data_IF_955245964358
#
_entry.id   IF_955245964358
#
_cell.length_a   1.000
_cell.length_b   1.000
_cell.length_c   1.000
_cell.angle_alpha   90.00
_cell.angle_beta   90.00
_cell.angle_gamma   90.00
#
_symmetry.space_group_name_H-M   'P 1'
#
loop_
_entity.id
_entity.type
_entity.pdbx_description
1 polymer ?
#
# COMPACT_ATOMS: atom_id res chain seq x y z
N UNK A 1 6.94 33.83 -8.82
CA UNK A 1 6.66 33.52 -10.42
C UNK A 1 5.49 32.48 -9.93
N UNK A 2 4.51 32.31 -10.21
CA UNK A 2 3.25 31.49 -9.97
C UNK A 2 3.57 30.50 -10.67
N UNK A 3 3.72 29.15 -10.00
CA UNK A 3 4.52 28.32 -10.91
C UNK A 3 2.81 27.61 -11.70
N UNK A 4 2.72 27.77 -12.74
CA UNK A 4 1.94 27.58 -13.79
C UNK A 4 1.87 25.93 -14.46
N UNK A 5 0.94 25.25 -14.30
CA UNK A 5 1.28 23.49 -14.80
C UNK A 5 2.09 22.85 -13.25
N UNK A 6 2.21 21.83 -13.98
CA UNK A 6 2.62 20.14 -13.26
C UNK A 6 4.49 20.91 -12.79
N UNK A 7 4.64 20.56 -11.25
CA UNK A 7 5.95 20.80 -10.89
C UNK A 7 6.33 19.59 -10.19
N UNK A 8 7.61 19.57 -10.06
CA UNK A 8 7.81 18.31 -8.50
C UNK A 8 8.99 19.03 -8.00
N UNK A 9 8.65 18.63 -6.69
CA UNK A 9 9.84 19.38 -5.86
C UNK A 9 10.31 18.03 -4.75
N UNK A 10 11.18 18.34 -4.24
CA UNK A 10 12.13 17.74 -3.43
C UNK A 10 12.58 18.66 -2.10
N UNK A 11 12.43 18.00 -0.77
CA UNK A 11 13.32 18.38 -0.07
C UNK A 11 13.91 17.07 1.08
N UNK A 12 15.36 17.29 1.38
CA UNK A 12 15.68 16.14 2.35
C UNK A 12 16.57 16.42 3.39
N UNK A 13 16.44 16.07 4.69
CA UNK A 13 16.91 16.39 5.78
C UNK A 13 17.03 17.71 6.27
N UNK A 14 18.07 18.61 6.68
CA UNK A 14 18.00 19.94 7.12
C UNK A 14 19.13 20.22 5.86
N UNK A 15 18.59 20.01 4.66
CA UNK A 15 19.16 20.89 3.46
C UNK A 15 18.61 22.06 3.17
N UNK A 16 18.73 22.90 2.31
CA UNK A 16 18.19 24.27 2.05
C UNK A 16 16.72 23.41 0.86
N UNK A 17 15.44 24.43 1.39
CA UNK A 17 14.38 23.60 -0.10
C UNK A 17 14.63 23.30 -1.34
N UNK A 18 16.02 23.93 -1.71
CA UNK A 18 16.19 23.84 -3.12
C UNK A 18 17.27 23.34 -3.50
N UNK A 19 17.59 23.04 -2.89
CA UNK A 19 19.02 22.29 -2.99
C UNK A 19 18.65 21.02 -4.25
N UNK A 20 17.95 20.36 -4.03
CA UNK A 20 17.45 19.63 -5.38
C UNK A 20 16.42 20.06 -6.04
N UNK A 21 16.29 19.84 -7.52
CA UNK A 21 15.62 19.80 -8.43
C UNK A 21 14.96 17.89 -9.07
N UNK A 22 13.93 17.87 -9.08
CA UNK A 22 13.56 16.58 -9.53
C UNK A 22 13.27 16.78 -10.85
N UNK A 23 14.07 15.42 -11.31
CA UNK A 23 14.25 15.17 -12.83
C UNK A 23 13.19 13.77 -12.95
N UNK A 24 12.87 13.15 -12.21
CA UNK A 24 11.77 11.81 -12.15
C UNK A 24 11.80 11.23 -10.82
N UNK A 25 10.59 10.68 -11.35
CA UNK A 25 10.60 9.58 -9.79
C UNK A 25 9.19 8.45 -10.00
N UNK A 26 9.34 7.72 -9.31
CA UNK A 26 8.14 6.46 -9.46
C UNK A 26 8.22 6.02 -8.00
N UNK A 27 6.75 5.97 -8.01
CA UNK A 27 6.06 5.96 -6.17
C UNK A 27 5.43 4.82 -6.48
N UNK A 28 5.91 3.53 -6.00
CA UNK A 28 4.54 2.14 -5.55
C UNK A 28 4.20 2.35 -4.49
N UNK A 29 2.82 2.19 -4.64
CA UNK A 29 2.35 2.08 -2.98
C UNK A 29 1.36 1.03 -3.21
N UNK A 30 1.06 -0.15 -2.07
CA UNK A 30 0.37 -1.37 -2.22
C UNK A 30 -0.05 -1.44 -0.45
N UNK A 31 -1.57 -1.54 -0.88
CA UNK A 31 -2.39 -2.06 0.82
C UNK A 31 -1.69 -3.06 1.39
N UNK A 32 -1.38 -2.88 2.61
CA UNK A 32 -0.29 -3.68 3.54
C UNK A 32 1.14 -3.58 2.90
N UNK A 33 1.84 -3.11 1.93
CA UNK A 33 2.73 -3.06 2.25
C UNK A 33 3.33 -1.74 2.21
N UNK A 34 4.87 -1.68 2.39
CA UNK A 34 5.54 -0.10 2.80
C UNK A 34 5.54 0.03 1.37
N UNK A 35 5.45 1.04 1.63
CA UNK A 35 5.21 2.62 0.06
C UNK A 35 7.24 2.71 -0.35
N UNK A 36 7.49 2.91 -1.26
CA UNK A 36 8.80 3.19 -2.22
C UNK A 36 8.38 3.98 -2.83
N UNK A 37 9.57 4.87 -2.79
CA UNK A 37 9.30 5.99 -3.73
C UNK A 37 11.09 6.38 -3.96
N UNK A 38 11.11 6.24 -5.25
CA UNK A 38 12.55 6.17 -5.98
C UNK A 38 12.66 7.83 -6.85
N UNK A 39 13.82 8.19 -6.66
CA UNK A 39 13.87 9.51 -7.24
C UNK A 39 14.76 9.99 -7.70
N UNK A 40 15.26 10.45 -8.54
CA UNK A 40 16.62 11.42 -9.59
C UNK A 40 16.39 12.84 -9.60
N UNK A 41 17.55 13.26 -9.01
CA UNK A 41 17.54 14.52 -8.38
C UNK A 41 18.68 15.37 -9.04
N UNK A 42 18.90 16.72 -9.73
CA UNK A 42 20.05 17.05 -9.85
C UNK A 42 20.13 18.62 -8.83
N UNK A 43 21.32 18.86 -8.67
CA UNK A 43 21.81 19.74 -7.36
C UNK A 43 23.02 20.36 -7.80
N UNK A 44 23.29 21.50 -7.82
CA UNK A 44 24.15 22.12 -8.11
C UNK A 44 25.32 22.19 -6.82
N UNK A 45 25.76 21.58 -5.92
CA UNK A 45 25.98 21.01 -5.15
C UNK A 45 26.90 19.56 -5.62
N UNK A 46 28.31 19.61 -5.53
CA UNK A 46 28.55 18.03 -6.15
C UNK A 46 29.13 17.27 -4.94
N UNK A 47 29.34 18.11 -3.49
CA UNK A 47 29.58 17.29 -2.31
C UNK A 47 28.99 17.07 -0.94
N UNK A 48 27.35 16.52 -1.01
CA UNK A 48 26.60 16.72 -0.16
C UNK A 48 27.21 15.37 0.58
N UNK A 49 27.18 15.57 2.15
CA UNK A 49 27.50 14.32 3.00
C UNK A 49 26.24 13.79 2.99
N UNK A 50 26.63 12.40 2.58
CA UNK A 50 25.66 11.22 2.83
C UNK A 50 25.02 11.24 4.45
N UNK A 51 26.07 11.55 5.26
CA UNK A 51 25.11 11.48 6.85
C UNK A 51 24.16 12.82 7.12
N UNK A 52 24.32 13.79 6.26
CA UNK A 52 23.18 14.82 6.31
C UNK A 52 21.59 14.32 5.73
N UNK A 53 21.62 13.18 4.72
CA UNK A 53 20.91 12.71 3.78
C UNK A 53 20.04 11.40 4.55
N UNK A 54 21.16 9.74 4.38
CA UNK A 54 20.70 9.10 5.12
C UNK A 54 20.05 8.63 6.37
N UNK A 55 18.87 8.06 6.64
CA UNK A 55 17.54 7.91 7.42
C UNK A 55 16.99 9.28 7.84
N UNK A 56 17.64 10.34 7.21
CA UNK A 56 16.91 11.67 7.54
C UNK A 56 15.27 11.61 6.79
N UNK A 57 13.98 12.45 7.00
CA UNK A 57 13.47 12.86 6.58
C UNK A 57 12.83 13.55 5.28
N UNK A 58 12.68 13.19 3.92
CA UNK A 58 12.73 13.60 2.98
C UNK A 58 10.75 13.66 2.49
N UNK A 59 11.05 14.73 1.48
CA UNK A 59 9.21 14.98 1.13
C UNK A 59 9.51 15.16 -0.55
N UNK A 60 8.75 14.54 -1.03
CA UNK A 60 8.84 14.94 -2.59
C UNK A 60 7.12 15.65 -2.37
N UNK A 61 6.82 16.98 -3.18
CA UNK A 61 5.32 17.29 -3.04
C UNK A 61 5.53 17.59 -4.75
N UNK A 62 4.15 17.10 -4.79
CA UNK A 62 3.69 17.14 -6.49
C UNK A 62 2.52 18.38 -6.80
N UNK A 63 2.65 19.35 -7.01
CA UNK A 63 2.22 20.79 -7.13
C UNK A 63 1.53 20.86 -8.78
N UNK A 64 -0.18 21.25 -8.79
CA UNK A 64 -0.47 21.48 -10.18
C UNK A 64 -0.82 23.18 -10.11
N UNK A 65 -0.65 23.88 -10.70
CA UNK A 65 -1.14 25.39 -11.29
C UNK A 65 -0.46 25.97 -9.81
N UNK A 66 0.25 25.91 -9.61
CA UNK A 66 0.96 26.43 -8.18
C UNK A 66 0.56 25.98 -6.35
N UNK A 67 -0.57 24.98 -6.93
CA UNK A 67 -1.40 24.45 -5.67
C UNK A 67 -0.96 22.91 -5.39
N UNK A 68 -0.23 22.61 -4.39
CA UNK A 68 -0.08 21.40 -3.55
C UNK A 68 -0.86 20.75 -3.93
N UNK A 69 -0.75 19.57 -4.65
CA UNK A 69 -1.75 18.01 -5.08
C UNK A 69 -1.51 16.88 -3.65
N UNK A 70 -0.29 16.70 -3.66
CA UNK A 70 0.29 15.95 -2.60
C UNK A 70 1.17 15.88 -2.18
N UNK A 71 1.53 15.46 -0.77
CA UNK A 71 3.06 15.12 -0.26
C UNK A 71 3.39 13.64 -0.20
N UNK A 72 4.59 13.32 -0.18
CA UNK A 72 4.88 11.60 -0.02
C UNK A 72 6.25 12.36 0.75
N UNK A 73 6.13 12.07 1.83
CA UNK A 73 7.16 12.26 2.89
C UNK A 73 7.69 10.49 3.38
N UNK A 74 9.04 10.46 3.47
CA UNK A 74 9.67 9.06 4.17
C UNK A 74 10.83 9.26 4.64
N UNK A 75 11.72 8.57 5.26
CA UNK A 75 12.89 8.48 5.21
C UNK A 75 13.77 8.01 4.16
N UNK A 76 14.96 8.42 3.97
CA UNK A 76 15.88 8.34 3.23
C UNK A 76 16.67 7.19 3.35
N UNK A 77 16.36 5.53 2.65
CA UNK A 77 17.17 4.73 3.20
C UNK A 77 18.07 4.41 2.25
N UNK A 78 18.27 4.95 0.91
CA UNK A 78 19.21 4.50 -0.08
C UNK A 78 20.07 6.14 -0.71
N UNK A 79 20.94 6.28 -1.07
CA UNK A 79 20.93 7.42 -1.65
C UNK A 79 22.42 7.29 -2.76
N UNK A 80 22.57 7.97 -3.74
CA UNK A 80 23.89 7.95 -4.75
C UNK A 80 23.85 8.80 -5.42
N UNK A 81 25.47 9.14 -5.35
CA UNK A 81 26.03 10.57 -6.57
C UNK A 81 26.01 9.58 -7.73
N UNK A 82 25.39 10.31 -8.80
CA UNK A 82 25.44 9.47 -9.99
C UNK A 82 26.65 9.83 -10.46
N UNK A 83 26.66 10.69 -12.26
CA UNK A 83 27.52 11.15 -12.74
C UNK A 83 26.78 12.63 -12.21
N UNK A 84 28.62 13.34 -12.32
CA UNK A 84 29.05 14.61 -11.99
C UNK A 84 29.02 15.34 -12.83
N UNK A 85 28.21 16.09 -13.52
CA UNK A 85 28.68 17.27 -14.80
C UNK A 85 29.13 18.52 -14.61
N UNK A 86 29.29 19.46 -15.42
CA UNK A 86 29.99 20.39 -15.45
C UNK A 86 29.42 21.41 -14.41
N UNK A 87 27.91 21.73 -14.35
CA UNK A 87 27.34 22.81 -13.18
C UNK A 87 26.49 21.97 -12.28
N UNK A 88 26.36 20.68 -12.52
CA UNK A 88 25.14 20.15 -11.78
C UNK A 88 25.52 18.53 -11.80
N UNK A 89 25.34 18.13 -10.43
CA UNK A 89 25.37 16.31 -10.09
C UNK A 89 24.27 16.07 -10.01
N UNK A 90 23.91 14.86 -10.52
CA UNK A 90 23.00 13.87 -10.25
C UNK A 90 23.18 13.16 -8.99
N UNK A 91 22.11 12.76 -8.51
CA UNK A 91 21.55 12.05 -7.10
C UNK A 91 20.35 11.33 -7.55
N UNK A 92 20.55 9.67 -6.89
CA UNK A 92 19.28 9.04 -6.99
C UNK A 92 18.82 8.51 -5.51
N UNK A 93 17.85 8.68 -4.99
CA UNK A 93 17.34 8.23 -3.68
C UNK A 93 16.26 7.33 -3.23
N UNK A 94 16.29 6.68 -2.78
CA UNK A 94 14.96 6.07 -2.33
C UNK A 94 14.51 5.82 -0.88
N UNK A 95 12.88 6.50 -1.03
CA UNK A 95 12.44 6.99 0.44
C UNK A 95 11.26 5.69 0.64
N UNK A 96 11.58 5.40 2.09
CA UNK A 96 10.34 4.19 2.54
C UNK A 96 9.56 5.27 4.15
N UNK A 97 8.73 4.43 4.15
CA UNK A 97 7.95 4.68 5.50
C UNK A 97 9.05 4.65 6.79
N UNK A 98 9.00 4.98 7.63
CA UNK A 98 9.49 4.77 8.87
C UNK A 98 9.93 3.25 9.24
N UNK A 99 8.44 2.32 9.73
CA UNK A 99 8.58 1.08 9.58
C UNK A 99 9.34 0.57 8.89
N UNK A 100 10.18 1.03 7.66
CA UNK A 100 11.47 0.00 7.12
C UNK A 100 12.64 -0.35 7.38
N UNK A 101 12.56 0.04 9.10
CA UNK A 101 13.49 -0.09 10.06
C UNK A 101 13.16 -1.87 10.77
N UNK A 102 12.61 -1.87 11.11
CA UNK A 102 11.72 -2.71 10.99
C UNK A 102 12.02 -4.67 10.63
N UNK A 103 12.36 -4.06 9.35
CA UNK A 103 12.88 -4.71 8.45
C UNK A 103 14.51 -5.50 9.27
N UNK A 104 15.40 -4.64 9.64
CA UNK A 104 16.84 -4.86 9.49
C UNK A 104 16.52 -5.52 11.04
N UNK A 105 15.56 -5.36 11.74
CA UNK A 105 15.72 -5.72 13.24
C UNK A 105 15.35 -7.08 13.26
N UNK A 106 15.67 -7.99 13.26
CA UNK A 106 15.49 -9.69 13.95
C UNK A 106 15.46 -10.24 15.54
N UNK A 107 14.42 -10.39 16.19
CA UNK A 107 14.52 -10.27 17.59
C UNK A 107 13.28 -12.12 17.79
N UNK A 108 13.62 -12.62 19.38
CA UNK A 108 13.10 -13.34 20.04
C UNK A 108 12.72 -13.29 20.67
N UNK A 109 11.25 -12.96 21.15
CA UNK A 109 10.34 -12.46 22.41
C UNK A 109 8.92 -12.85 22.39
N UNK A 110 8.48 -12.96 23.41
CA UNK A 110 7.25 -13.22 23.66
C UNK A 110 6.39 -11.97 24.35
N UNK A 111 5.25 -12.14 23.95
CA UNK A 111 4.31 -11.29 24.36
C UNK A 111 3.05 -12.05 25.07
N UNK A 112 2.48 -11.46 26.43
CA UNK A 112 2.00 -12.42 27.26
C UNK A 112 0.60 -11.17 27.80
N UNK A 113 -0.36 -11.94 27.68
CA UNK A 113 -1.94 -11.25 27.98
C UNK A 113 -1.78 -9.29 27.03
N UNK A 114 -1.18 -9.47 25.65
CA UNK A 114 -1.45 -8.87 25.17
C UNK A 114 -2.52 -8.46 24.30
N UNK A 115 -3.22 -7.42 23.91
CA UNK A 115 -3.94 -7.47 22.43
C UNK A 115 -3.39 -7.06 21.14
N UNK A 116 -4.07 -7.26 19.92
CA UNK A 116 -3.15 -6.96 18.83
C UNK A 116 -3.02 -5.54 19.26
N UNK A 117 -3.84 -4.77 19.67
CA UNK A 117 -3.44 -3.34 19.26
C UNK A 117 -2.20 -3.08 19.94
N UNK A 118 -1.85 -3.83 21.17
CA UNK A 118 -0.94 -3.27 22.43
C UNK A 118 0.85 -3.99 21.56
N UNK A 119 0.63 -4.55 20.91
CA UNK A 119 1.91 -5.46 20.32
C UNK A 119 1.79 -4.64 18.89
N UNK A 120 0.98 -4.16 17.96
CA UNK A 120 1.30 -2.99 16.68
C UNK A 120 2.14 -1.78 17.69
N UNK A 121 1.05 -1.24 18.83
CA UNK A 121 1.75 0.29 19.23
C UNK A 121 3.10 0.09 19.75
N UNK A 122 3.63 -1.17 20.87
CA UNK A 122 4.70 -1.72 21.05
C UNK A 122 5.93 -1.74 19.44
N UNK A 123 5.82 -2.21 18.68
CA UNK A 123 6.25 -2.54 17.16
C UNK A 123 6.95 -1.43 16.68
N UNK A 124 5.54 -0.33 16.68
CA UNK A 124 6.13 0.94 15.72
C UNK A 124 6.73 1.69 16.73
N UNK A 125 6.41 2.29 17.87
CA UNK A 125 6.90 2.68 18.28
C UNK A 125 8.50 2.50 18.79
N UNK A 126 8.89 0.80 18.74
CA UNK A 126 10.32 0.66 18.69
C UNK A 126 10.94 0.76 17.26
N UNK A 127 10.36 1.46 16.52
CA UNK A 127 11.14 1.38 14.79
C UNK A 127 10.81 2.47 14.64
N UNK A 128 10.29 3.60 15.31
CA UNK A 128 10.32 5.12 15.78
C UNK A 128 9.09 5.52 14.49
N UNK A 129 8.11 5.23 14.62
CA UNK A 129 6.69 5.33 13.94
C UNK A 129 5.99 5.69 15.04
N UNK A 130 5.60 6.87 14.83
CA UNK A 130 5.28 7.88 15.74
C UNK A 130 3.63 8.13 15.20
N UNK A 131 3.41 7.83 14.27
CA UNK A 131 1.91 8.39 13.69
C UNK A 131 1.22 7.42 13.31
N UNK A 132 0.15 6.79 13.87
CA UNK A 132 -0.45 5.55 13.72
C UNK A 132 -1.98 5.76 14.63
N UNK A 133 -2.84 4.62 13.67
CA UNK A 133 -4.41 4.63 14.23
C UNK A 133 -4.97 3.61 13.85
N UNK A 134 -5.49 2.61 14.64
CA UNK A 134 -6.07 1.12 14.54
C UNK A 134 -7.23 1.80 14.92
N UNK A 135 -8.17 1.71 13.76
CA UNK A 135 -9.49 1.92 13.70
C UNK A 135 -10.53 0.66 13.12
N UNK A 136 -10.64 -0.40 13.95
CA UNK A 136 -11.07 -1.80 14.24
C UNK A 136 -12.43 -1.87 14.36
N UNK A 137 -13.02 -2.40 14.04
CA UNK A 137 -14.57 -2.71 13.99
C UNK A 137 -14.79 -3.65 14.56
N UNK A 138 -13.60 -4.79 14.40
CA UNK A 138 -14.50 -5.99 15.12
C UNK A 138 -13.59 -6.35 16.09
N UNK A 139 -14.05 -7.30 17.75
CA UNK A 139 -13.17 -7.63 18.48
C UNK A 139 -11.80 -8.57 18.03
N UNK A 140 -10.76 -8.01 18.69
CA UNK A 140 -9.97 -8.88 18.34
C UNK A 140 -9.54 -9.00 20.45
N UNK A 141 -9.44 -10.61 20.16
CA UNK A 141 -9.09 -10.69 21.51
C UNK A 141 -7.69 -10.66 22.20
N UNK A 142 -7.32 -10.69 23.54
CA UNK A 142 -6.28 -10.51 24.41
C UNK A 142 -5.36 -11.82 23.84
N UNK A 143 -4.50 -11.67 23.25
CA UNK A 143 -3.46 -13.41 23.26
C UNK A 143 -2.99 -13.53 25.15
N UNK A 144 -3.19 -14.72 24.95
CA UNK A 144 -2.43 -15.04 26.12
C UNK A 144 -0.67 -15.27 25.98
N UNK A 145 -0.83 -15.55 24.73
CA UNK A 145 0.83 -16.17 24.58
C UNK A 145 1.17 -16.32 23.01
N UNK A 146 1.95 -14.94 22.79
CA UNK A 146 2.02 -14.91 21.14
C UNK A 146 3.75 -14.47 20.90
N UNK A 147 4.25 -15.12 20.09
CA UNK A 147 6.12 -15.24 19.86
C UNK A 147 5.95 -14.85 18.71
N UNK A 148 6.96 -13.68 18.50
CA UNK A 148 8.15 -13.60 17.68
C UNK A 148 9.15 -13.88 18.04
N UNK A 149 9.38 -15.30 16.56
CA UNK A 149 10.47 -15.92 16.76
C UNK A 149 11.67 -16.00 15.62
N UNK A 150 12.74 -15.12 15.47
CA UNK A 150 13.90 -15.66 14.40
C UNK A 150 13.12 -14.62 12.91
N UNK A 151 12.41 -13.70 13.33
CA UNK A 151 11.92 -12.78 12.42
C UNK A 151 12.09 -11.76 12.53
N UNK A 152 12.13 -10.78 11.48
CA UNK A 152 11.98 -9.31 11.78
C UNK A 152 11.05 -8.11 12.47
N UNK A 153 11.20 -7.43 12.81
CA UNK A 153 9.91 -6.93 13.61
C UNK A 153 8.66 -6.61 12.47
N UNK A 154 9.19 -6.22 11.24
CA UNK A 154 8.37 -6.11 10.04
C UNK A 154 7.38 -7.40 9.55
N UNK A 155 8.39 -8.40 9.73
CA UNK A 155 7.57 -9.77 9.37
C UNK A 155 6.79 -10.39 10.25
N UNK A 156 6.83 -10.45 11.88
CA UNK A 156 6.57 -10.43 12.85
C UNK A 156 4.79 -9.65 12.65
N UNK A 157 5.25 -8.29 12.69
CA UNK A 157 3.92 -7.12 12.31
C UNK A 157 2.74 -7.99 11.00
N UNK A 158 3.50 -8.24 9.82
CA UNK A 158 2.73 -8.64 8.94
C UNK A 158 1.94 -10.04 9.20
N UNK A 159 2.66 -11.06 9.57
CA UNK A 159 1.99 -11.99 9.75
C UNK A 159 0.76 -11.96 11.33
N UNK A 160 1.12 -11.43 12.22
CA UNK A 160 0.06 -10.93 13.13
C UNK A 160 -1.34 -10.34 12.48
N UNK A 161 -0.75 -8.97 11.88
CA UNK A 161 -2.18 -8.40 10.79
C UNK A 161 -2.43 -9.33 9.78
N UNK A 162 -2.19 -10.40 8.94
CA UNK A 162 -2.68 -11.38 8.56
C UNK A 162 -3.62 -12.82 9.23
N UNK A 163 -3.44 -12.72 10.65
CA UNK A 163 -3.99 -13.82 11.41
C UNK A 163 -5.22 -12.97 12.04
N UNK A 164 -4.71 -11.85 11.85
CA UNK A 164 -6.37 -11.12 12.64
C UNK A 164 -7.17 -10.33 11.32
N UNK A 165 -6.92 -10.79 10.28
CA UNK A 165 -7.24 -9.88 9.23
C UNK A 165 -7.83 -8.28 9.06
N UNK A 166 -6.29 -7.87 9.65
CA UNK A 166 -5.94 -6.58 9.48
C UNK A 166 -4.99 -6.07 8.60
N UNK A 167 -5.24 -5.10 8.02
CA UNK A 167 -4.72 -4.32 6.64
C UNK A 167 -4.55 -3.17 7.08
N UNK A 168 -3.35 -2.35 6.40
CA UNK A 168 -3.07 -1.12 6.53
C UNK A 168 -2.71 -0.49 5.54
N UNK A 169 -2.67 1.35 5.32
CA UNK A 169 -2.39 1.80 4.53
C UNK A 169 -1.55 3.08 4.83
N UNK A 170 -1.16 3.89 3.96
CA UNK A 170 -0.39 5.32 4.70
C UNK A 170 -1.68 6.77 3.93
N UNK A 171 -1.27 7.66 5.55
CA UNK A 171 -1.84 8.49 4.55
C UNK A 171 -1.11 9.85 5.45
N UNK A 172 -1.09 10.39 4.00
CA UNK A 172 -0.12 11.86 3.89
C UNK A 172 -0.55 12.48 4.53
N UNK A 173 -0.35 13.37 5.43
CA UNK A 173 -0.70 14.69 6.20
C UNK A 173 0.39 15.62 6.05
N UNK A 174 0.24 16.58 5.24
CA UNK A 174 1.29 17.81 5.07
C UNK A 174 1.85 18.13 6.56
N UNK A 175 0.57 18.75 7.23
CA UNK A 175 0.99 19.31 8.54
C UNK A 175 1.43 18.53 9.38
N UNK A 176 1.87 17.29 9.56
CA UNK A 176 2.18 16.49 10.35
C UNK A 176 3.06 15.76 10.18
N UNK A 177 4.60 16.62 9.18
CA UNK A 177 5.70 15.81 8.71
C UNK A 177 5.99 14.68 8.68
N UNK A 178 5.17 13.85 8.54
CA UNK A 178 5.44 12.26 8.91
C UNK A 178 3.87 11.52 8.47
N UNK A 179 4.26 10.43 7.32
CA UNK A 179 2.96 9.86 7.00
C UNK A 179 2.56 8.63 8.62
N UNK A 180 1.03 9.28 8.41
CA UNK A 180 0.41 8.54 9.52
C UNK A 180 -0.07 6.53 9.00
N UNK A 181 0.01 5.97 9.93
CA UNK A 181 -0.40 4.18 9.21
C UNK A 181 -1.70 4.11 9.89
N UNK A 182 -2.59 3.71 8.82
CA UNK A 182 -3.97 3.64 9.45
C UNK A 182 -4.20 2.02 9.26
N UNK A 183 -4.59 1.32 10.58
CA UNK A 183 -4.92 0.10 10.90
C UNK A 183 -6.01 -0.38 10.36
N UNK A 184 -7.08 -0.93 9.75
CA UNK A 184 -8.54 -1.46 9.35
C UNK A 184 -8.40 -2.83 9.21
N UNK A 185 -9.65 -3.57 9.93
CA UNK A 185 -10.18 -5.01 9.85
C UNK A 185 -11.58 -4.82 8.81
N UNK A 186 -11.94 -3.73 8.30
CA UNK A 186 -13.12 -4.04 7.54
C UNK A 186 -13.07 -2.65 6.70
N UNK A 187 -12.94 -2.32 5.18
CA UNK A 187 -13.36 -1.80 4.58
C UNK A 187 -14.68 -0.63 5.06
N UNK A 188 -14.67 0.58 4.97
CA UNK A 188 -15.28 1.25 4.75
C UNK A 188 -15.73 2.04 3.22
N UNK A 189 -16.52 2.47 2.60
CA UNK A 189 -16.72 2.83 1.51
C UNK A 189 -16.75 4.19 1.68
N UNK A 190 -15.66 4.96 1.41
CA UNK A 190 -14.93 6.68 1.96
C UNK A 190 -14.13 6.59 0.64
N UNK A 191 -14.87 7.59 0.09
CA UNK A 191 -13.90 8.03 -1.16
C UNK A 191 -15.45 8.74 -1.85
N UNK A 192 -14.79 10.28 -2.18
CA UNK A 192 -15.63 10.76 -3.43
C UNK A 192 -15.25 11.41 -4.31
N UNK A 193 -14.21 10.46 -4.92
CA UNK A 193 -13.23 10.97 -6.27
C UNK A 193 -14.10 10.59 -7.04
N UNK A 194 -14.78 10.76 -8.48
CA UNK A 194 -15.09 10.43 -9.29
C UNK A 194 -14.38 10.56 -10.46
N UNK A 195 -13.93 9.80 -11.62
CA UNK A 195 -13.25 9.46 -12.17
C UNK A 195 -13.94 9.03 -13.52
N UNK A 196 -13.70 9.88 -14.97
CA UNK A 196 -14.70 9.35 -16.12
C UNK A 196 -13.40 8.24 -17.11
N UNK A 197 -13.99 7.76 -17.27
CA UNK A 197 -13.56 6.67 -18.55
C UNK A 197 -13.22 7.40 -19.72
N UNK A 198 -11.99 7.56 -20.33
CA UNK A 198 -11.95 8.43 -21.67
C UNK A 198 -10.29 8.37 -22.59
N UNK A 199 -10.28 6.80 -23.18
CA UNK A 199 -9.52 5.98 -24.02
C UNK A 199 -8.15 7.00 -24.33
N UNK A 200 -8.75 8.10 -24.99
CA UNK A 200 -8.10 9.21 -25.74
C UNK A 200 -8.00 10.74 -24.79
N UNK A 201 -7.07 10.54 -23.42
CA UNK A 201 -6.96 11.38 -22.81
C UNK A 201 -6.60 12.97 -23.48
N UNK A 202 -7.33 13.91 -23.06
CA UNK A 202 -7.06 15.18 -23.80
C UNK A 202 -6.05 15.19 -23.64
N UNK A 203 -5.47 16.00 -24.28
CA UNK A 203 -3.97 16.48 -24.66
C UNK A 203 -3.65 17.83 -23.94
N UNK A 204 -4.70 18.25 -23.68
CA UNK A 204 -5.11 19.68 -22.67
C UNK A 204 -4.82 19.35 -21.45
N UNK A 205 -5.18 18.12 -20.80
CA UNK A 205 -5.21 17.45 -19.22
C UNK A 205 -5.77 18.26 -18.34
N UNK A 206 -7.14 19.00 -18.35
CA UNK A 206 -8.13 20.14 -18.01
C UNK A 206 -9.23 18.77 -17.26
N UNK A 207 -9.23 17.84 -17.36
CA UNK A 207 -9.96 17.13 -16.05
C UNK A 207 -9.00 15.62 -16.20
N UNK A 208 -8.56 15.16 -15.20
CA UNK A 208 -7.82 13.69 -15.03
C UNK A 208 -9.08 12.79 -15.11
N UNK A 209 -8.33 11.93 -15.84
CA UNK A 209 -9.81 10.38 -16.22
C UNK A 209 -8.93 9.25 -16.51
N UNK A 210 -9.71 7.98 -16.39
CA UNK A 210 -9.16 6.96 -16.42
C UNK A 210 -8.94 6.53 -17.96
N UNK A 211 -8.01 6.04 -18.13
CA UNK A 211 -7.41 6.05 -19.91
C UNK A 211 -7.52 4.51 -20.19
N UNK A 212 -7.31 3.81 -19.59
CA UNK A 212 -7.30 2.12 -19.30
C UNK A 212 -8.08 1.74 -18.39
N UNK A 213 -9.32 0.59 -18.73
CA UNK A 213 -9.92 -0.37 -17.56
C UNK A 213 -10.10 -1.54 -18.12
N UNK A 214 -9.13 -2.56 -17.22
CA UNK A 214 -9.08 -4.00 -18.12
C UNK A 214 -9.81 -4.80 -16.43
N UNK A 215 -10.46 -5.60 -17.12
CA UNK A 215 -10.90 -6.23 -16.01
C UNK A 215 -10.90 -7.70 -15.96
N UNK A 216 -10.37 -8.52 -15.20
CA UNK A 216 -10.14 -9.76 -15.09
C UNK A 216 -10.76 -10.59 -13.70
N UNK A 217 -11.03 -11.97 -13.81
CA UNK A 217 -11.30 -12.85 -13.25
C UNK A 217 -11.03 -14.26 -13.18
N UNK A 218 -10.63 -14.97 -12.33
CA UNK A 218 -9.67 -15.85 -11.93
C UNK A 218 -10.89 -17.02 -11.12
N UNK A 219 -10.60 -18.51 -11.57
CA UNK A 219 -11.17 -19.49 -10.84
C UNK A 219 -9.98 -19.60 -9.73
N UNK A 220 -10.50 -20.08 -8.27
CA UNK A 220 -9.82 -19.95 -7.31
C UNK A 220 -10.50 -20.79 -6.11
N UNK A 221 -9.86 -21.19 -4.87
CA UNK A 221 -10.49 -21.80 -3.79
C UNK A 221 -11.89 -20.93 -3.09
N UNK A 222 -12.99 -21.62 -3.46
CA UNK A 222 -14.04 -21.58 -2.67
C UNK A 222 -14.70 -21.85 -1.88
N UNK A 223 -13.85 -22.15 -1.05
CA UNK A 223 -14.24 -22.79 0.24
C UNK A 223 -12.85 -23.19 0.93
N UNK A 224 -13.00 -22.81 2.50
CA UNK A 224 -11.93 -23.15 3.42
C UNK A 224 -12.50 -23.58 4.46
N UNK A 225 -11.90 -25.14 4.89
CA UNK A 225 -11.83 -25.43 6.90
C UNK A 225 -10.76 -25.30 7.35
N UNK A 226 -11.19 -24.56 8.66
CA UNK A 226 -10.08 -24.33 9.59
C UNK A 226 -10.42 -25.37 10.56
N UNK A 227 -9.24 -26.37 10.96
CA UNK A 227 -9.32 -26.95 12.44
C UNK A 227 -8.50 -26.81 13.46
N UNK A 228 -8.56 -26.29 14.51
CA UNK A 228 -7.72 -26.69 15.94
C UNK A 228 -8.30 -27.19 16.69
N UNK A 229 -7.41 -27.91 18.08
CA UNK A 229 -7.75 -28.30 19.01
C UNK A 229 -7.35 -27.62 20.39
N UNK A 230 -8.20 -27.99 21.41
CA UNK A 230 -7.98 -26.90 22.95
C UNK A 230 -7.95 -28.82 23.57
N UNK A 231 -7.15 -28.79 25.00
CA UNK A 231 -6.94 -29.86 25.68
C UNK A 231 -8.37 -29.04 26.57
N UNK A 232 -8.13 -28.00 26.88
CA UNK A 232 -9.28 -27.84 27.78
C UNK A 232 -10.81 -28.15 27.53
N UNK A 233 -11.06 -27.89 26.44
CA UNK A 233 -12.12 -28.54 25.82
C UNK A 233 -11.86 -29.54 24.61
N UNK A 234 -11.85 -31.05 25.14
CA UNK A 234 -11.57 -31.90 24.27
C UNK A 234 -12.57 -31.99 22.97
N UNK A 235 -13.85 -32.01 23.51
CA UNK A 235 -14.97 -31.80 22.78
C UNK A 235 -15.36 -31.05 21.73
N UNK A 236 -14.85 -29.81 21.92
CA UNK A 236 -15.59 -28.59 21.64
C UNK A 236 -15.20 -28.81 19.55
N UNK A 237 -16.43 -28.16 18.65
CA UNK A 237 -16.88 -28.80 17.61
C UNK A 237 -15.52 -27.08 17.07
N UNK A 238 -14.02 -27.79 16.61
CA UNK A 238 -13.43 -26.71 16.53
C UNK A 238 -13.34 -26.73 14.83
N UNK A 239 -14.03 -27.22 14.46
CA UNK A 239 -13.98 -27.53 12.71
C UNK A 239 -14.64 -25.92 12.18
N UNK A 240 -14.09 -25.00 11.64
CA UNK A 240 -14.87 -23.78 11.15
C UNK A 240 -14.72 -23.48 9.50
N UNK A 241 -15.68 -23.70 8.90
CA UNK A 241 -16.33 -23.59 7.33
C UNK A 241 -16.08 -22.04 6.84
N UNK A 242 -16.07 -21.63 6.02
CA UNK A 242 -16.07 -20.30 5.55
C UNK A 242 -16.55 -20.87 3.58
N UNK A 243 -17.39 -20.12 3.07
CA UNK A 243 -17.60 -20.30 1.41
C UNK A 243 -17.85 -19.29 0.92
N UNK A 244 -17.36 -18.89 -0.17
CA UNK A 244 -17.35 -17.87 -0.82
C UNK A 244 -18.72 -17.91 -1.39
N UNK A 245 -19.03 -16.13 -1.42
CA UNK A 245 -20.29 -16.31 -2.03
C UNK A 245 -20.51 -16.94 -3.80
N UNK A 246 -21.94 -17.89 -3.67
CA UNK A 246 -22.12 -18.02 -5.51
C UNK A 246 -21.57 -17.65 -6.45
N UNK A 247 -21.93 -15.76 -6.57
CA UNK A 247 -21.85 -15.07 -7.01
C UNK A 247 -20.55 -14.61 -7.56
N UNK A 248 -19.62 -15.11 -6.98
CA UNK A 248 -18.35 -15.14 -6.92
C UNK A 248 -17.00 -16.22 -7.33
N UNK A 249 -18.06 -17.12 -7.61
CA UNK A 249 -17.58 -18.35 -8.32
C UNK A 249 -18.70 -19.33 -9.45
N UNK A 250 -19.65 -18.82 -9.92
CA UNK A 250 -20.43 -18.61 -10.52
C UNK A 250 -19.89 -19.50 -11.87
N UNK A 251 -18.46 -18.87 -12.19
CA UNK A 251 -18.12 -18.86 -13.20
C UNK A 251 -16.83 -20.19 -13.34
N UNK A 252 -17.22 -20.72 -12.06
CA UNK A 252 -16.34 -22.52 -11.52
C UNK A 252 -17.37 -23.38 -11.99
N UNK A 253 -16.75 -24.33 -11.79
CA UNK A 253 -17.38 -25.69 -11.98
C UNK A 253 -18.22 -26.45 -10.48
N UNK A 254 -19.22 -26.53 -10.29
CA UNK A 254 -19.76 -26.60 -9.44
C UNK A 254 -19.76 -28.10 -9.25
N UNK A 255 -19.28 -29.21 -9.51
CA UNK A 255 -19.54 -30.70 -9.60
C UNK A 255 -17.94 -31.43 -8.84
N UNK A 256 -17.18 -30.35 -8.77
CA UNK A 256 -15.44 -29.73 -8.43
C UNK A 256 -15.50 -30.57 -7.17
N UNK A 257 -15.46 -31.26 -6.07
CA UNK A 257 -15.15 -30.76 -4.97
C UNK A 257 -13.55 -30.12 -4.52
N UNK A 258 -12.42 -29.89 -6.01
CA UNK A 258 -11.28 -29.57 -5.86
C UNK A 258 -10.74 -28.14 -5.58
N UNK A 259 -12.22 -27.13 -5.40
CA UNK A 259 -11.83 -25.67 -5.14
C UNK A 259 -12.11 -25.86 -3.43
N UNK A 260 -11.75 -26.71 -2.40
CA UNK A 260 -11.57 -26.70 -1.41
C UNK A 260 -10.28 -26.16 -0.54
N UNK A 261 -9.78 -25.72 0.16
CA UNK A 261 -8.49 -25.70 1.18
C UNK A 261 -8.91 -26.18 2.37
N UNK A 262 -8.42 -27.30 2.95
CA UNK A 262 -7.91 -27.45 4.41
C UNK A 262 -7.02 -27.01 5.37
N UNK A 263 -6.93 -26.57 6.40
CA UNK A 263 -5.48 -25.61 7.38
C UNK A 263 -6.16 -26.56 8.75
N UNK A 264 -4.49 -26.41 9.25
CA UNK A 264 -5.07 -27.36 10.94
C UNK A 264 -3.32 -26.47 11.05
N UNK A 265 -2.72 -26.15 12.08
CA UNK A 265 -3.79 -25.78 13.53
C UNK A 265 -4.22 -24.31 12.68
N UNK A 266 -5.48 -23.92 13.01
CA UNK A 266 -6.20 -22.90 12.79
C UNK A 266 -5.95 -21.56 13.88
N UNK A 267 -5.33 -21.90 14.89
CA UNK A 267 -4.50 -20.84 15.91
C UNK A 267 -6.07 -20.08 16.68
N UNK A 268 -6.57 -20.59 17.27
CA UNK A 268 -8.32 -19.94 17.71
C UNK A 268 -8.48 -21.40 18.53
N UNK A 269 -9.01 -20.66 19.72
CA UNK A 269 -9.54 -21.57 21.14
C UNK A 269 -11.02 -21.55 21.19
N UNK A 270 -11.51 -20.37 20.41
CA UNK A 270 -13.05 -20.17 20.67
C UNK A 270 -13.75 -19.50 19.27
N UNK A 271 -14.93 -19.30 19.03
CA UNK A 271 -15.77 -18.65 18.12
C UNK A 271 -14.92 -18.08 16.86
N UNK A 272 -13.75 -17.43 17.47
CA UNK A 272 -12.89 -16.62 15.84
C UNK A 272 -12.49 -17.28 15.24
N UNK A 273 -12.63 -18.26 15.47
CA UNK A 273 -12.85 -19.42 13.95
C UNK A 273 -13.16 -18.99 12.71
N UNK A 274 -14.34 -18.88 13.20
CA UNK A 274 -15.12 -18.16 12.15
C UNK A 274 -14.74 -17.22 11.31
N UNK A 275 -14.29 -16.07 11.94
CA UNK A 275 -13.65 -14.79 11.37
C UNK A 275 -12.30 -15.46 10.45
N UNK A 276 -11.60 -16.04 11.21
CA UNK A 276 -10.03 -16.31 10.83
C UNK A 276 -10.26 -17.20 9.22
N UNK A 277 -10.99 -18.22 9.36
CA UNK A 277 -11.56 -18.78 7.92
C UNK A 277 -12.13 -17.90 7.34
N UNK A 278 -12.92 -16.96 7.30
CA UNK A 278 -13.14 -15.79 6.29
C UNK A 278 -12.33 -14.66 5.51
N UNK A 279 -11.15 -14.30 6.65
CA UNK A 279 -9.86 -13.64 6.04
C UNK A 279 -8.93 -14.49 5.61
N UNK A 280 -9.14 -15.76 5.75
CA UNK A 280 -8.21 -16.61 4.80
C UNK A 280 -8.86 -16.65 3.36
N UNK A 281 -10.18 -17.13 3.87
CA UNK A 281 -10.16 -17.85 2.56
C UNK A 281 -10.45 -16.21 0.97
N UNK A 282 -10.45 -14.98 1.57
CA UNK A 282 -10.18 -13.42 1.36
C UNK A 282 -8.59 -13.73 0.97
N UNK A 283 -8.03 -13.99 2.08
CA UNK A 283 -6.56 -13.82 1.36
C UNK A 283 -5.96 -14.84 0.07
N UNK A 284 -6.82 -15.64 0.04
CA UNK A 284 -6.17 -16.86 -0.59
C UNK A 284 -7.21 -16.58 -1.95
N UNK A 285 -8.00 -16.07 -2.12
CA UNK A 285 -8.52 -14.98 -3.43
C UNK A 285 -7.89 -13.55 -3.49
N UNK A 286 -6.90 -13.34 -3.21
CA UNK A 286 -6.88 -11.98 -3.72
C UNK A 286 -6.34 -11.73 -4.66
N UNK A 287 -6.09 -12.28 -5.98
CA UNK A 287 -6.10 -12.38 -6.95
C UNK A 287 -7.22 -13.04 -8.27
N UNK A 288 -8.62 -13.21 -7.52
CA UNK A 288 -9.72 -13.65 -7.92
C UNK A 288 -10.79 -12.64 -8.63
N UNK A 289 -10.50 -11.76 -8.07
CA UNK A 289 -11.61 -10.38 -8.98
C UNK A 289 -10.91 -9.20 -8.89
N UNK A 290 -9.82 -9.06 -9.80
CA UNK A 290 -8.62 -7.82 -9.98
C UNK A 290 -8.51 -7.29 -11.22
N UNK A 291 -9.19 -6.39 -11.45
CA UNK A 291 -8.50 -5.02 -12.40
C UNK A 291 -7.48 -3.94 -12.83
N UNK A 292 -6.77 -3.93 -13.75
CA UNK A 292 -5.93 -2.71 -14.06
C UNK A 292 -5.98 -1.71 -14.37
N UNK A 293 -5.57 -0.38 -14.63
CA UNK A 293 -5.73 0.75 -15.06
C UNK A 293 -4.73 1.29 -15.53
N UNK A 294 -5.11 2.99 -16.30
CA UNK A 294 -4.08 3.53 -16.28
C UNK A 294 -4.79 5.18 -15.99
N UNK A 295 -4.46 5.90 -15.39
CA UNK A 295 -5.04 7.72 -15.16
C UNK A 295 -3.99 8.52 -15.50
N UNK A 296 -4.20 9.56 -14.69
CA UNK A 296 -3.22 10.47 -14.72
C UNK A 296 -3.46 11.67 -13.30
N UNK A 297 -4.47 11.24 -12.80
CA UNK A 297 -5.04 11.90 -11.32
C UNK A 297 -3.70 11.13 -9.98
N UNK A 298 -3.26 11.85 -9.78
CA UNK A 298 -2.26 11.72 -8.20
C UNK A 298 -3.07 11.72 -7.08
N UNK A 299 -4.45 12.00 -7.09
CA UNK A 299 -5.23 12.29 -6.06
C UNK A 299 -5.83 10.40 -5.71
N UNK A 300 -5.40 9.47 -6.68
CA UNK A 300 -5.46 7.83 -6.44
C UNK A 300 -4.29 7.37 -5.22
N UNK A 301 -5.14 6.59 -4.42
CA UNK A 301 -4.47 5.88 -3.56
C UNK A 301 -4.63 4.51 -3.08
N UNK A 302 -4.03 3.65 -2.53
CA UNK A 302 -4.27 2.34 -2.07
C UNK A 302 -5.49 2.30 -0.85
N UNK A 303 -5.79 1.52 -1.09
CA UNK A 303 -7.08 1.47 0.44
C UNK A 303 -8.61 2.41 0.05
N UNK A 304 -8.45 3.72 -1.59
CA UNK A 304 -9.10 4.14 -1.67
C UNK A 304 -9.98 4.01 -2.40
N UNK A 305 -11.55 4.22 -2.34
CA UNK A 305 -12.29 4.13 -3.37
C UNK A 305 -12.77 5.00 -4.65
N UNK A 306 -12.76 4.88 -5.83
CA UNK A 306 -12.98 5.72 -6.64
C UNK A 306 -14.05 5.15 -7.33
N UNK A 307 -14.80 6.10 -7.96
CA UNK A 307 -15.95 5.72 -8.95
C UNK A 307 -15.70 5.86 -10.23
N UNK A 308 -15.75 4.83 -11.27
CA UNK A 308 -15.36 4.94 -12.56
C UNK A 308 -16.62 5.72 -12.92
N UNK A 309 -16.98 6.47 -13.90
CA UNK A 309 -17.87 7.05 -14.97
C UNK A 309 -17.84 7.09 -16.05
N UNK A 310 -18.81 7.11 -17.19
CA UNK A 310 -18.74 7.36 -18.34
C UNK A 310 -17.77 6.15 -19.14
N UNK A 311 -17.92 4.76 -18.89
CA UNK A 311 -17.64 3.69 -19.27
C UNK A 311 -18.85 3.24 -20.45
N UNK A 312 -18.39 2.62 -21.71
CA UNK A 312 -19.35 1.93 -22.52
C UNK A 312 -19.96 1.00 -22.05
N UNK A 313 -19.71 0.47 -21.14
CA UNK A 313 -20.02 -1.33 -20.16
C UNK A 313 -20.44 -0.22 -18.83
N UNK A 314 -22.01 0.02 -18.57
CA UNK A 314 -22.48 0.53 -17.40
C UNK A 314 -22.41 -0.31 -16.22
N UNK A 315 -21.92 -1.91 -16.22
CA UNK A 315 -21.67 -2.96 -15.35
C UNK A 315 -20.14 -1.86 -14.75
N UNK A 316 -19.65 -1.35 -14.94
CA UNK A 316 -18.24 -1.30 -14.52
C UNK A 316 -18.51 0.71 -14.55
N UNK A 317 -19.23 1.34 -14.64
CA UNK A 317 -19.63 2.73 -13.87
C UNK A 317 -19.85 2.62 -12.70
N UNK A 318 -19.51 2.30 -11.58
CA UNK A 318 -19.14 1.33 -10.27
C UNK A 318 -18.15 1.93 -9.28
N UNK A 319 -18.18 1.93 -8.12
CA UNK A 319 -17.13 1.89 -7.27
C UNK A 319 -16.22 0.98 -7.18
N UNK A 320 -14.93 1.37 -7.16
CA UNK A 320 -13.85 -0.04 -7.03
C UNK A 320 -12.48 0.73 -6.12
N UNK A 321 -11.97 -0.23 -5.34
CA UNK A 321 -11.02 0.01 -4.43
C UNK A 321 -9.67 0.25 -5.12
N UNK A 322 -8.85 0.73 -5.01
CA UNK A 322 -6.95 0.44 -5.30
C UNK A 322 -6.78 0.38 -4.35
N UNK A 323 -6.35 -1.21 -5.17
CA UNK A 323 -4.91 -1.88 -4.05
C UNK A 323 -3.77 -1.41 -4.34
N UNK A 324 -3.22 -1.13 -5.25
CA UNK A 324 -1.96 -1.09 -5.68
C UNK A 324 -1.99 0.12 -6.86
N UNK A 325 -0.89 1.06 -6.70
CA UNK A 325 -1.01 2.51 -7.48
C UNK A 325 0.73 2.41 -7.95
N UNK A 326 0.91 2.69 -8.78
CA UNK A 326 2.74 3.18 -9.27
C UNK A 326 2.61 4.40 -10.01
N UNK A 327 2.23 5.29 -9.38
CA UNK A 327 2.96 6.87 -9.98
C UNK A 327 4.19 7.02 -10.46
N UNK A 328 4.29 8.17 -11.83
CA UNK A 328 5.75 8.04 -12.47
C UNK A 328 5.48 9.38 -13.17
N UNK A 329 6.43 10.39 -12.67
CA UNK A 329 6.39 11.78 -13.10
C UNK A 329 7.86 11.81 -13.61
N UNK A 330 8.07 12.71 -14.79
CA UNK A 330 9.19 13.19 -15.30
C UNK A 330 8.51 14.49 -15.56
N UNK A 331 10.09 15.56 -15.28
CA UNK A 331 10.26 16.47 -15.54
C UNK A 331 11.18 16.66 -16.04
N UNK A 332 11.52 16.92 -17.66
CA UNK A 332 12.74 17.21 -18.40
C UNK A 332 13.59 18.43 -18.39
N UNK A 333 12.73 19.73 -17.93
CA UNK A 333 13.49 20.85 -18.08
C UNK A 333 14.30 20.62 -17.01
N UNK A 334 14.67 19.66 -15.87
CA UNK A 334 15.60 19.58 -14.33
C UNK A 334 17.01 18.40 -15.65
N UNK A 335 16.80 18.07 -16.47
CA UNK A 335 18.35 17.17 -16.98
C UNK A 335 18.46 18.00 -18.19
N UNK A 336 20.05 18.31 -17.78
CA UNK A 336 20.88 19.18 -18.68
C UNK A 336 21.16 18.76 -19.84
N UNK A 337 21.05 16.91 -20.03
CA UNK A 337 21.35 16.38 -20.80
C UNK A 337 20.20 15.84 -22.11
N UNK A 338 19.26 16.70 -21.96
CA UNK A 338 18.07 15.90 -22.93
C UNK A 338 16.97 17.65 -23.07
N UNK A 339 17.38 18.73 -23.47
CA UNK A 339 16.58 20.08 -24.09
C UNK A 339 15.93 19.25 -24.63
N UNK A 340 14.31 19.41 -24.59
CA UNK A 340 14.00 18.44 -25.53
C UNK A 340 12.02 19.70 -24.89
N UNK A 341 11.45 19.87 -25.97
CA UNK A 341 10.17 20.47 -26.23
C UNK A 341 8.86 20.07 -24.77
N UNK A 342 9.01 18.87 -24.49
CA UNK A 342 8.08 18.54 -23.98
C UNK A 342 8.13 18.95 -22.29
N UNK A 343 6.61 19.08 -21.64
CA UNK A 343 6.06 19.70 -20.71
C UNK A 343 6.35 18.31 -20.19
N UNK A 344 6.28 18.79 -18.38
CA UNK A 344 6.19 17.98 -16.91
C UNK A 344 5.14 16.85 -17.42
N UNK A 345 5.26 15.56 -17.04
CA UNK A 345 4.37 14.25 -17.62
C UNK A 345 4.21 13.85 -16.03
N UNK A 346 2.61 13.70 -15.42
CA UNK A 346 2.69 12.77 -14.57
C UNK A 346 1.28 11.51 -15.19
N UNK A 347 1.76 10.28 -14.62
CA UNK A 347 1.00 8.88 -15.06
C UNK A 347 1.35 7.97 -14.15
N UNK A 348 -0.06 7.09 -14.11
CA UNK A 348 -0.32 6.13 -13.17
C UNK A 348 -0.83 4.90 -13.59
N UNK A 349 -0.19 3.87 -13.12
CA UNK A 349 -0.64 2.58 -13.50
C UNK A 349 -1.32 2.10 -11.79
N UNK A 350 -2.37 1.27 -12.30
CA UNK A 350 -2.94 0.57 -11.10
C UNK A 350 -3.86 -0.23 -10.77
N UNK A 351 -3.96 -1.31 -10.07
CA UNK A 351 -4.67 -2.61 -9.62
C UNK A 351 -5.44 -1.95 -8.51
N UNK A 352 -6.65 -2.60 -8.79
CA UNK A 352 -8.14 -2.70 -8.27
C UNK A 352 -8.90 -3.88 -8.23
N UNK A 353 -9.76 -3.91 -7.01
CA UNK A 353 -10.71 -4.48 -6.52
C UNK A 353 -12.04 -4.24 -6.55
N UNK A 354 -13.20 -5.53 -6.37
CA UNK A 354 -14.32 -5.42 -6.60
C UNK A 354 -14.95 -4.83 -5.54
N UNK A 355 -15.90 -3.75 -5.49
CA UNK A 355 -16.35 -3.46 -4.62
C UNK A 355 -17.05 -4.85 -3.08
N UNK A 356 -17.24 -6.11 -3.34
CA UNK A 356 -17.47 -6.55 -2.53
C UNK A 356 -16.24 -7.95 -2.26
N UNK A 357 -15.02 -7.39 -2.65
CA UNK A 357 -14.13 -8.10 -2.16
C UNK A 357 -13.12 -7.71 -1.68
N UNK A 358 -12.90 -8.03 -0.20
CA UNK A 358 -11.68 -7.76 0.49
C UNK A 358 -10.47 -7.72 0.68
N UNK A 359 -9.12 -7.49 0.17
CA UNK A 359 -7.73 -7.49 -0.03
C UNK A 359 -7.69 -8.50 1.70
N UNK A 360 -6.93 -9.18 1.62
CA UNK A 360 -6.22 -9.38 3.02
C UNK A 360 -4.89 -9.65 2.94
N UNK A 361 -4.09 -9.65 4.13
CA UNK A 361 -2.56 -9.85 4.00
C UNK A 361 -2.51 -11.64 3.96
N UNK A 362 -1.54 -12.26 2.68
CA UNK A 362 -1.47 -12.99 2.53
C UNK A 362 -0.79 -13.64 3.97
N UNK A 363 -0.86 -14.31 4.71
CA UNK A 363 0.24 -15.24 5.98
C UNK A 363 1.03 -16.44 5.05
N UNK A 364 2.50 -16.03 4.63
CA UNK A 364 3.39 -16.33 4.05
C UNK A 364 3.74 -17.45 4.94
N UNK A 365 2.94 -18.88 5.16
CA UNK A 365 3.08 -19.87 5.86
C UNK A 365 4.99 -20.07 5.14
N UNK A 366 5.67 -19.94 5.86
CA UNK A 366 6.89 -20.71 5.77
C UNK A 366 7.00 -22.08 6.21
N UNK A 367 7.18 -22.99 4.74
CA UNK A 367 7.13 -24.37 4.75
C UNK A 367 8.63 -24.89 5.65
#
# INVERSE_FOLDING_TARGET
MERTGLVFTLTAGNLPVKTFVVVEFTLNEVLSMLFSLQATVTCANSDIDFADILDQYATLTVYRDGQPERYITGIVTHFVQETTGRYRSCYYLTLHPSLWRAGLRVNSRIFQNKSVTDIIDRLLKENGVRQFSCLLRYEHPVREFCVQYDESDLAFLQRLLADEGIFYYYYFDQDKGEPAMIFVDSYTKNGSLSLPYNPEPDVTGNQCCISQFRWGERVGIAEISVRDYTFKHPRWLSDFQFHENHRYIGNQRSDLNSYYYYDFPGRYKDGNGQRISQYRLEALRNDALLGSGQSDSFALLPGMWFTLTDHPKEKFNAPWQIIQITHRGHQPQADESHFGSRGTTLTNGFTFGSPNFSVRLKRFIRM
#
